data_IF_193613144063
#
_entry.id   IF_193613144063
#
_cell.length_a   1.000
_cell.length_b   1.000
_cell.length_c   1.000
_cell.angle_alpha   90.00
_cell.angle_beta   90.00
_cell.angle_gamma   90.00
#
_symmetry.space_group_name_H-M   'P 1'
#
loop_
_entity.id
_entity.type
_entity.pdbx_description
1 polymer ?
#
# COMPACT_ATOMS: atom_id res chain seq x y z
N UNK A 1 -45.78 -1.68 48.78
CA UNK A 1 -44.48 -1.96 47.56
C UNK A 1 -43.01 -1.36 48.08
N UNK A 2 -41.89 -2.05 47.84
CA UNK A 2 -40.67 -2.13 48.36
C UNK A 2 -40.17 -1.19 47.07
N UNK A 3 -39.10 -0.08 47.75
CA UNK A 3 -38.01 -0.12 46.73
C UNK A 3 -36.77 -0.72 46.62
N UNK A 4 -36.35 -1.36 45.50
CA UNK A 4 -35.18 -2.07 45.36
C UNK A 4 -33.92 -1.35 46.04
N UNK A 5 -33.00 -2.21 46.97
CA UNK A 5 -31.77 -1.79 46.66
C UNK A 5 -30.61 -2.56 46.42
N UNK A 6 -29.71 -1.62 46.40
CA UNK A 6 -28.56 -2.01 45.43
C UNK A 6 -27.67 -0.50 45.18
N UNK A 7 -26.81 -0.09 46.53
CA UNK A 7 -25.31 -0.42 47.31
C UNK A 7 -24.29 -0.04 46.42
N UNK A 8 -23.84 1.32 46.84
CA UNK A 8 -22.56 1.44 46.69
C UNK A 8 -20.93 0.40 46.33
N UNK A 9 -20.32 0.67 45.74
CA UNK A 9 -19.07 0.47 45.85
C UNK A 9 -18.02 1.41 44.88
N UNK A 10 -17.88 2.50 45.41
CA UNK A 10 -16.68 3.42 45.16
C UNK A 10 -15.55 2.50 45.51
N UNK A 11 -14.67 1.30 44.46
CA UNK A 11 -13.51 1.10 44.97
C UNK A 11 -12.33 1.98 44.31
N UNK A 12 -12.00 2.76 44.66
CA UNK A 12 -10.89 3.24 44.41
C UNK A 12 -9.29 3.01 44.54
N UNK A 13 -9.10 1.76 43.68
CA UNK A 13 -7.97 1.44 43.31
C UNK A 13 -6.50 1.91 42.88
N UNK A 14 -6.26 2.58 43.80
CA UNK A 14 -4.76 3.13 43.97
C UNK A 14 -4.04 2.47 42.57
N UNK A 15 -3.79 3.29 41.28
CA UNK A 15 -3.15 2.20 40.76
C UNK A 15 -1.81 2.41 40.60
N UNK A 16 -1.40 1.72 40.79
CA UNK A 16 0.19 0.77 40.82
C UNK A 16 1.23 2.23 39.97
N UNK A 17 1.92 2.59 41.11
CA UNK A 17 3.40 3.35 40.54
C UNK A 17 3.55 3.37 38.74
N UNK A 18 4.01 4.32 38.02
CA UNK A 18 4.83 3.78 37.21
C UNK A 18 5.70 3.59 37.39
N UNK A 19 6.21 2.24 37.32
CA UNK A 19 7.29 1.70 36.90
C UNK A 19 8.13 2.60 35.93
N UNK A 20 8.91 3.05 36.42
CA UNK A 20 10.05 3.92 35.59
C UNK A 20 10.69 2.44 34.67
N UNK A 21 10.11 1.93 33.14
CA UNK A 21 10.94 1.24 32.74
C UNK A 21 12.53 1.08 32.87
N UNK A 22 13.46 0.57 33.33
CA UNK A 22 14.56 -0.08 33.26
C UNK A 22 14.84 0.34 31.65
N UNK A 23 15.57 0.97 31.84
CA UNK A 23 16.13 1.42 30.00
C UNK A 23 16.73 -0.17 29.59
N UNK A 24 16.31 -0.99 28.49
CA UNK A 24 17.08 -1.88 28.38
C UNK A 24 18.25 -1.85 27.92
N UNK A 25 19.58 -2.41 28.15
CA UNK A 25 21.00 -2.53 28.19
C UNK A 25 21.04 -2.52 26.77
N UNK A 26 21.84 -2.07 26.05
CA UNK A 26 21.96 -2.22 24.13
C UNK A 26 23.06 -3.43 24.38
N UNK A 27 22.38 -4.05 23.11
CA UNK A 27 22.54 -5.13 22.90
C UNK A 27 22.63 -5.59 21.17
N UNK A 28 23.92 -6.72 20.89
CA UNK A 28 23.49 -6.65 19.08
C UNK A 28 22.21 -6.79 19.01
N UNK A 29 21.55 -6.06 17.55
CA UNK A 29 20.60 -6.47 17.03
C UNK A 29 20.48 -6.62 15.63
N UNK A 30 20.43 -7.91 14.86
CA UNK A 30 20.45 -8.16 13.59
C UNK A 30 19.18 -8.23 12.57
N UNK A 31 19.34 -7.30 11.46
CA UNK A 31 18.30 -6.94 10.57
C UNK A 31 18.56 -7.52 9.46
N UNK A 32 18.01 -8.31 8.33
CA UNK A 32 18.36 -8.25 7.26
C UNK A 32 17.25 -7.52 6.32
N UNK A 33 18.04 -6.27 5.52
CA UNK A 33 18.08 -5.00 5.32
C UNK A 33 18.12 -5.47 3.71
N UNK A 34 16.73 -4.13 3.38
CA UNK A 34 17.39 -3.87 1.70
C UNK A 34 17.44 -2.59 1.42
N UNK A 35 18.36 -2.70 0.19
CA UNK A 35 19.13 -1.49 0.33
C UNK A 35 18.97 -1.08 -1.27
N UNK A 36 19.50 0.51 -2.16
CA UNK A 36 19.51 1.07 -3.28
C UNK A 36 20.78 1.49 -3.11
N UNK A 37 21.80 0.70 -3.86
CA UNK A 37 23.27 1.78 -3.97
C UNK A 37 23.10 2.98 -4.98
N UNK A 38 24.02 3.53 -4.75
CA UNK A 38 23.82 4.85 -5.62
C UNK A 38 23.75 4.74 -6.83
N UNK A 39 24.14 3.70 -7.79
CA UNK A 39 24.16 2.93 -8.58
C UNK A 39 22.51 2.99 -9.23
N UNK A 40 21.57 3.47 -8.43
CA UNK A 40 20.36 2.48 -8.89
C UNK A 40 19.73 0.77 -8.58
N UNK A 41 20.94 0.01 -8.27
CA UNK A 41 21.23 -1.52 -8.45
C UNK A 41 20.90 -1.80 -7.04
N UNK A 42 19.51 -2.73 -6.76
CA UNK A 42 19.16 -3.19 -5.70
C UNK A 42 20.01 -4.20 -4.80
N UNK A 43 19.92 -3.68 -3.70
CA UNK A 43 20.80 -4.72 -3.01
C UNK A 43 20.55 -5.30 -1.98
N UNK A 44 20.66 -6.61 -1.05
CA UNK A 44 20.37 -7.18 0.11
C UNK A 44 21.52 -7.40 1.06
N UNK A 45 21.41 -7.28 2.57
CA UNK A 45 22.35 -7.98 2.90
C UNK A 45 21.78 -8.11 4.66
N UNK A 46 22.55 -8.80 5.57
CA UNK A 46 22.32 -8.35 7.17
C UNK A 46 23.11 -7.49 7.76
N UNK A 47 22.80 -6.77 8.71
CA UNK A 47 23.33 -5.76 9.63
C UNK A 47 23.19 -5.72 11.08
N UNK A 48 24.36 -5.87 11.96
CA UNK A 48 24.07 -5.81 13.02
C UNK A 48 24.22 -4.09 13.27
N UNK A 49 23.46 -3.94 14.19
CA UNK A 49 23.49 -2.44 15.26
C UNK A 49 23.54 -3.12 16.76
N UNK A 50 24.76 -2.23 17.49
CA UNK A 50 24.27 -2.17 18.84
C UNK A 50 23.11 -1.72 19.23
N UNK A 51 22.19 -1.64 20.12
CA UNK A 51 21.27 -0.60 20.52
C UNK A 51 20.33 -1.33 21.14
N UNK A 52 19.16 -0.36 21.59
CA UNK A 52 18.15 -0.75 22.77
C UNK A 52 17.05 -1.70 22.74
N UNK A 53 16.82 -1.10 21.38
CA UNK A 53 15.36 -1.68 20.60
C UNK A 53 15.19 -1.77 19.24
N UNK A 54 14.11 -1.80 18.51
CA UNK A 54 14.22 -1.48 16.89
C UNK A 54 14.05 -0.74 16.37
N UNK A 55 13.76 1.00 17.13
CA UNK A 55 13.80 1.73 16.91
C UNK A 55 15.03 2.74 16.56
N UNK A 56 16.40 2.37 18.27
CA UNK A 56 17.62 2.66 17.83
C UNK A 56 18.00 1.75 16.79
N UNK A 57 17.97 0.73 16.01
CA UNK A 57 18.20 -0.34 15.42
C UNK A 57 18.34 0.33 13.95
N UNK A 58 17.17 1.08 13.33
CA UNK A 58 16.49 2.03 12.52
C UNK A 58 17.17 2.97 12.17
N UNK A 59 17.11 4.10 13.59
CA UNK A 59 18.26 5.22 13.77
C UNK A 59 19.37 5.23 13.17
N UNK A 60 19.77 3.85 13.58
CA UNK A 60 21.39 3.63 13.10
C UNK A 60 21.80 3.20 11.93
N UNK A 61 20.75 2.35 11.52
CA UNK A 61 20.99 2.01 10.23
C UNK A 61 21.23 3.27 9.09
N UNK A 62 19.67 3.98 9.42
CA UNK A 62 19.45 5.52 8.48
C UNK A 62 20.61 6.31 8.45
N UNK A 63 21.45 6.43 9.25
CA UNK A 63 22.35 7.19 9.32
C UNK A 63 24.00 6.29 8.82
N UNK A 64 24.06 5.37 9.05
CA UNK A 64 25.11 4.58 8.66
C UNK A 64 25.23 4.04 7.20
N UNK A 65 23.83 3.64 6.42
CA UNK A 65 23.60 3.31 5.42
C UNK A 65 24.16 4.39 3.89
N UNK A 66 24.15 5.65 4.58
CA UNK A 66 24.41 7.06 3.42
C UNK A 66 25.96 6.86 2.70
N UNK A 67 26.61 6.33 4.39
CA UNK A 67 27.78 6.25 4.52
C UNK A 67 28.68 5.27 3.51
N UNK A 68 27.90 4.05 3.06
CA UNK A 68 28.13 3.11 2.12
C UNK A 68 27.62 2.66 0.90
N UNK A 69 27.32 4.36 0.60
CA UNK A 69 26.62 4.69 -1.05
C UNK A 69 25.29 3.49 -0.36
N UNK A 70 24.60 3.65 0.16
CA UNK A 70 23.42 3.26 0.04
C UNK A 70 21.77 3.63 0.92
N UNK A 71 21.23 3.36 0.28
CA UNK A 71 19.28 4.44 0.53
C UNK A 71 19.04 2.64 1.08
N UNK A 72 18.03 2.92 2.76
CA UNK A 72 17.08 1.66 3.13
C UNK A 72 16.23 1.70 2.40
N UNK A 73 15.57 0.75 2.10
CA UNK A 73 13.80 0.58 1.51
C UNK A 73 13.37 -0.04 2.33
N UNK A 74 13.91 -1.47 3.23
CA UNK A 74 13.36 -2.02 4.37
C UNK A 74 14.21 -3.01 5.19
N UNK A 75 13.33 -3.81 6.30
CA UNK A 75 14.46 -4.78 6.85
C UNK A 75 12.59 -5.37 7.18
N UNK A 76 12.91 -6.75 6.94
CA UNK A 76 12.03 -8.01 6.98
C UNK A 76 12.01 -8.93 7.86
N UNK A 77 13.24 -8.50 8.63
CA UNK A 77 13.54 -9.76 9.78
C UNK A 77 14.43 -8.65 10.73
N UNK A 78 13.57 -8.45 12.30
CA UNK A 78 15.06 -7.66 12.56
C UNK A 78 15.20 -9.14 14.07
N UNK A 79 16.07 -9.55 14.65
CA UNK A 79 16.06 -10.10 16.08
C UNK A 79 17.06 -9.65 16.70
N UNK A 80 17.16 -9.38 18.15
CA UNK A 80 18.04 -9.12 18.95
C UNK A 80 18.82 -10.72 19.18
N UNK A 81 20.29 -10.32 19.18
CA UNK A 81 21.32 -11.34 18.91
C UNK A 81 21.01 -12.32 20.04
N UNK A 82 20.61 -12.11 21.09
CA UNK A 82 20.21 -13.19 22.62
C UNK A 82 18.76 -14.54 22.04
N UNK A 83 18.35 -13.87 21.43
CA UNK A 83 17.19 -14.51 20.65
C UNK A 83 17.21 -15.21 19.09
N UNK A 84 18.24 -15.49 18.47
CA UNK A 84 18.77 -16.11 17.21
C UNK A 84 18.45 -17.23 17.63
N UNK A 85 17.74 -17.93 16.83
CA UNK A 85 17.84 -19.71 16.63
C UNK A 85 17.99 -20.30 15.56
N UNK A 86 18.86 -21.37 15.65
CA UNK A 86 19.42 -22.31 14.18
C UNK A 86 18.48 -21.91 13.39
N UNK A 87 19.03 -21.25 12.17
CA UNK A 87 18.62 -21.52 10.90
C UNK A 87 17.71 -19.58 10.38
N UNK A 88 17.77 -19.01 11.06
CA UNK A 88 17.88 -18.21 11.31
C UNK A 88 18.25 -17.26 10.31
N UNK A 89 17.93 -16.31 9.21
CA UNK A 89 19.12 -16.15 8.10
C UNK A 89 19.42 -16.68 7.20
N UNK A 90 19.08 -18.09 7.19
CA UNK A 90 19.37 -18.77 6.09
C UNK A 90 21.08 -19.12 6.01
N UNK A 91 21.03 -18.94 4.88
CA UNK A 91 23.30 -18.95 4.63
C UNK A 91 23.92 -17.74 5.61
N UNK A 92 23.24 -16.90 5.60
CA UNK A 92 24.13 -16.14 6.23
C UNK A 92 24.52 -16.39 8.04
N UNK A 93 25.63 -15.92 7.99
CA UNK A 93 26.45 -15.78 9.64
C UNK A 93 26.20 -14.76 10.58
N UNK A 94 24.97 -15.07 11.05
CA UNK A 94 24.16 -13.75 12.18
C UNK A 94 25.52 -13.67 13.38
N UNK A 95 26.31 -15.17 13.97
CA UNK A 95 26.82 -14.91 14.90
C UNK A 95 27.92 -13.70 14.82
N UNK A 96 28.90 -14.82 13.56
CA UNK A 96 30.17 -13.40 13.63
C UNK A 96 29.73 -12.28 13.29
N UNK A 97 28.31 -12.11 12.55
CA UNK A 97 28.05 -10.25 12.30
C UNK A 97 27.91 -9.52 13.96
N UNK A 98 27.01 -10.50 14.91
CA UNK A 98 26.74 -9.71 15.76
C UNK A 98 27.51 -9.45 16.94
N UNK A 99 28.79 -10.51 16.54
CA UNK A 99 30.31 -10.39 17.34
C UNK A 99 30.56 -9.40 17.39
N UNK A 100 30.58 -8.90 15.97
CA UNK A 100 31.61 -7.39 15.27
C UNK A 100 30.74 -6.55 15.71
N UNK A 101 29.79 -5.95 16.66
CA UNK A 101 29.03 -4.22 17.10
C UNK A 101 29.49 -5.05 18.46
N UNK A 102 29.65 -3.28 18.77
CA UNK A 102 29.47 -3.09 20.41
C UNK A 102 29.22 -1.56 20.58
N UNK A 103 29.51 -1.25 21.60
CA UNK A 103 29.59 0.46 21.98
C UNK A 103 30.92 1.50 21.04
N UNK A 104 31.90 0.67 20.86
CA UNK A 104 32.93 1.25 19.85
C UNK A 104 32.72 1.13 18.53
N UNK A 105 31.83 0.74 17.97
CA UNK A 105 31.48 0.29 16.91
C UNK A 105 30.07 -0.43 16.59
N UNK A 106 28.83 0.77 16.68
CA UNK A 106 27.48 0.62 16.73
C UNK A 106 27.01 -0.45 16.02
N UNK A 107 27.47 -0.18 14.35
CA UNK A 107 26.91 -0.77 13.03
C UNK A 107 27.94 -1.46 12.19
N UNK A 108 27.49 -2.65 11.95
CA UNK A 108 27.79 -3.20 10.98
C UNK A 108 27.59 -4.06 9.82
N UNK A 109 28.11 -4.03 8.90
CA UNK A 109 27.29 -4.22 7.15
C UNK A 109 27.60 -5.65 7.09
N UNK A 110 27.15 -7.07 7.17
CA UNK A 110 27.34 -7.87 6.61
C UNK A 110 27.66 -8.26 5.07
N UNK A 111 28.02 -9.14 4.19
CA UNK A 111 27.80 -9.37 2.72
C UNK A 111 27.10 -8.78 2.03
N UNK A 112 26.99 -7.58 1.00
CA UNK A 112 25.96 -7.09 0.59
C UNK A 112 25.69 -7.95 -0.76
N UNK A 113 24.96 -8.84 -1.39
CA UNK A 113 24.47 -9.47 -2.31
C UNK A 113 23.54 -8.55 -3.12
N UNK A 114 24.15 -8.19 -4.68
CA UNK A 114 23.20 -7.65 -5.47
C UNK A 114 22.04 -8.90 -5.37
N UNK A 115 20.73 -7.74 -4.96
CA UNK A 115 19.54 -8.53 -5.70
C UNK A 115 19.35 -8.06 -6.89
N UNK A 116 19.29 -9.33 -8.02
CA UNK A 116 18.27 -9.03 -9.00
C UNK A 116 16.96 -8.68 -8.65
N UNK A 117 16.54 -7.49 -8.89
CA UNK A 117 15.20 -6.99 -8.87
C UNK A 117 13.72 -8.31 -9.56
N UNK A 118 14.42 -9.03 -9.44
CA UNK A 118 13.32 -10.00 -9.91
C UNK A 118 13.07 -10.84 -8.01
N UNK A 119 12.63 -10.68 -7.98
CA UNK A 119 11.99 -11.89 -6.72
C UNK A 119 11.57 -13.16 -7.87
N UNK A 120 13.00 -14.06 -7.19
CA UNK A 120 12.75 -15.86 -7.70
C UNK A 120 11.03 -15.94 -8.11
N UNK A 121 10.47 -16.26 -9.31
CA UNK A 121 9.20 -16.62 -9.60
C UNK A 121 8.30 -17.68 -9.48
N UNK A 122 8.55 -18.17 -8.30
CA UNK A 122 7.84 -18.78 -7.56
C UNK A 122 7.33 -18.31 -6.42
N UNK A 123 8.05 -17.40 -5.49
CA UNK A 123 7.63 -17.21 -4.50
C UNK A 123 6.83 -15.40 -4.11
N UNK A 124 6.75 -14.78 -5.22
CA UNK A 124 6.20 -13.28 -5.12
C UNK A 124 4.84 -13.77 -5.06
N UNK A 125 4.52 -13.32 -3.89
CA UNK A 125 3.32 -12.81 -4.07
C UNK A 125 2.64 -11.62 -4.86
N UNK A 126 3.07 -11.06 -5.22
CA UNK A 126 2.42 -10.08 -6.20
C UNK A 126 3.48 -9.60 -7.40
N UNK A 127 2.66 -9.88 -8.24
CA UNK A 127 3.16 -9.27 -10.08
C UNK A 127 3.25 -7.61 -10.10
N UNK A 128 4.37 -7.51 -10.96
CA UNK A 128 4.45 -6.01 -10.77
C UNK A 128 4.31 -6.21 -12.18
N UNK A 129 3.44 -4.95 -13.01
CA UNK A 129 3.38 -4.42 -14.47
C UNK A 129 3.80 -3.00 -14.52
N UNK A 130 4.84 -2.42 -15.45
CA UNK A 130 5.12 -1.68 -16.25
C UNK A 130 3.99 -1.58 -17.51
N UNK A 131 3.22 -0.57 -17.38
CA UNK A 131 2.12 -0.10 -18.56
C UNK A 131 3.23 1.53 -19.60
N UNK A 132 4.58 1.70 -19.30
CA UNK A 132 4.85 2.44 -20.05
C UNK A 132 4.58 3.97 -19.72
N UNK A 133 5.10 4.70 -21.04
CA UNK A 133 5.00 5.91 -20.82
C UNK A 133 2.91 6.41 -21.13
N UNK A 134 2.23 7.36 -20.61
CA UNK A 134 1.51 7.70 -20.64
C UNK A 134 1.27 9.19 -20.87
N UNK A 135 0.42 8.59 -22.65
CA UNK A 135 -0.21 10.42 -22.93
C UNK A 135 -1.67 10.61 -22.33
N UNK A 136 -1.42 11.72 -21.57
CA UNK A 136 -3.23 11.91 -21.29
C UNK A 136 -3.67 12.33 -22.45
N UNK A 137 -4.98 12.51 -22.61
CA UNK A 137 -6.40 13.10 -23.24
C UNK A 137 -5.96 14.50 -23.51
N UNK A 138 -5.81 14.72 -25.15
CA UNK A 138 -5.95 16.44 -25.03
C UNK A 138 -7.19 16.76 -25.89
N UNK A 139 -7.57 18.26 -25.67
CA UNK A 139 -8.91 18.70 -26.20
C UNK A 139 -8.95 18.64 -28.11
N UNK A 140 -7.31 18.29 -28.34
CA UNK A 140 -7.02 18.19 -29.80
C UNK A 140 -7.16 16.89 -30.66
N UNK A 141 -7.69 16.30 -29.59
CA UNK A 141 -7.86 14.53 -30.69
C UNK A 141 -8.94 14.30 -31.44
N UNK A 142 -8.44 14.28 -32.71
CA UNK A 142 -9.34 14.47 -34.11
C UNK A 142 -9.87 13.12 -34.20
N UNK A 143 -10.04 12.02 -33.28
CA UNK A 143 -10.55 10.86 -33.81
C UNK A 143 -11.88 10.66 -33.13
N UNK A 144 -12.95 9.79 -34.20
CA UNK A 144 -14.33 9.84 -34.03
C UNK A 144 -14.78 8.15 -33.86
N UNK A 145 -15.61 7.93 -32.44
CA UNK A 145 -16.02 8.77 -31.51
C UNK A 145 -14.59 9.05 -30.53
N UNK A 146 -14.41 9.89 -30.02
CA UNK A 146 -13.24 10.77 -29.27
C UNK A 146 -12.68 9.49 -28.26
N UNK A 147 -11.37 9.36 -27.99
CA UNK A 147 -11.06 8.17 -27.10
C UNK A 147 -11.50 8.54 -25.43
N UNK A 148 -11.99 8.03 -24.55
CA UNK A 148 -12.26 8.22 -23.36
C UNK A 148 -10.82 7.58 -22.32
N UNK A 149 -9.78 6.77 -22.34
CA UNK A 149 -9.09 6.45 -22.25
C UNK A 149 -7.78 6.53 -22.86
N UNK A 150 -6.37 6.87 -22.60
CA UNK A 150 -5.06 6.60 -22.72
C UNK A 150 -5.31 5.49 -23.44
N UNK A 151 -4.59 4.97 -24.90
CA UNK A 151 -4.09 3.91 -25.64
C UNK A 151 -3.76 2.83 -25.11
N UNK A 152 -2.53 3.34 -24.20
CA UNK A 152 -1.53 2.37 -23.13
C UNK A 152 -2.67 1.71 -22.00
N UNK A 153 -3.43 2.55 -21.51
CA UNK A 153 -4.11 1.96 -20.39
C UNK A 153 -5.67 1.47 -20.47
N UNK A 154 -5.89 1.20 -22.14
CA UNK A 154 -7.06 1.00 -22.73
C UNK A 154 -7.34 -0.35 -22.36
N UNK A 155 -6.59 -1.39 -22.70
CA UNK A 155 -6.39 -2.92 -22.60
C UNK A 155 -6.07 -3.23 -20.99
N UNK A 156 -5.42 -2.51 -20.03
CA UNK A 156 -5.40 -2.40 -18.87
C UNK A 156 -6.82 -2.63 -17.99
N UNK A 157 -7.74 -1.52 -18.95
CA UNK A 157 -8.66 -0.77 -17.81
C UNK A 157 -9.83 -1.12 -18.10
N UNK A 158 -10.32 -1.75 -19.76
CA UNK A 158 -11.41 -1.97 -20.69
C UNK A 158 -11.15 -2.91 -21.27
N UNK A 159 -10.42 -3.86 -21.59
CA UNK A 159 -9.46 -4.54 -22.37
C UNK A 159 -9.93 -6.34 -21.54
N UNK A 160 -10.13 -7.22 -22.20
CA UNK A 160 -10.10 -8.80 -21.58
C UNK A 160 -9.18 -8.92 -20.88
N UNK A 161 -9.67 -9.09 -19.41
CA UNK A 161 -9.04 -9.93 -18.75
C UNK A 161 -8.84 -10.86 -18.77
N UNK A 162 -7.81 -11.80 -18.32
CA UNK A 162 -7.70 -13.07 -17.38
C UNK A 162 -8.78 -14.26 -17.43
N UNK A 163 -8.19 -15.39 -18.23
CA UNK A 163 -9.76 -16.06 -17.43
C UNK A 163 -10.29 -16.18 -16.29
N UNK A 164 -11.20 -16.48 -15.82
CA UNK A 164 -11.28 -17.00 -14.40
C UNK A 164 -10.26 -17.88 -13.98
N UNK A 165 -9.54 -17.75 -12.57
CA UNK A 165 -8.91 -18.36 -12.05
C UNK A 165 -9.80 -19.95 -11.05
N UNK A 166 -9.25 -20.66 -10.87
CA UNK A 166 -10.32 -21.89 -10.22
C UNK A 166 -10.72 -21.62 -8.70
N UNK A 167 -10.15 -20.45 -8.58
CA UNK A 167 -11.35 -20.30 -7.18
C UNK A 167 -12.01 -19.03 -7.22
N UNK A 168 -12.07 -18.42 -8.16
CA UNK A 168 -12.99 -17.56 -9.15
C UNK A 168 -14.15 -18.67 -9.01
N UNK A 169 -14.01 -19.61 -10.10
CA UNK A 169 -15.13 -20.63 -10.64
C UNK A 169 -15.38 -21.11 -9.22
N UNK A 170 -14.63 -21.81 -8.49
CA UNK A 170 -15.28 -22.62 -7.44
C UNK A 170 -16.38 -21.69 -6.37
N UNK A 171 -15.77 -20.04 -6.61
CA UNK A 171 -16.96 -19.76 -5.77
C UNK A 171 -18.15 -19.56 -6.35
N UNK A 172 -17.83 -19.15 -8.05
CA UNK A 172 -19.28 -18.99 -8.75
C UNK A 172 -19.86 -20.32 -8.79
N UNK A 173 -19.14 -21.11 -9.05
CA UNK A 173 -19.98 -22.44 -9.10
C UNK A 173 -19.53 -23.17 -10.06
N UNK A 174 -19.41 -22.43 -11.61
CA UNK A 174 -18.97 -22.32 -13.24
C UNK A 174 -17.98 -21.19 -13.55
N UNK A 175 -17.62 -21.22 -14.47
CA UNK A 175 -16.71 -20.36 -15.13
C UNK A 175 -17.92 -19.29 -16.14
N UNK A 176 -19.03 -20.09 -16.37
CA UNK A 176 -20.19 -19.46 -17.10
C UNK A 176 -20.49 -18.42 -16.12
N UNK A 177 -20.74 -18.65 -14.76
CA UNK A 177 -21.22 -17.89 -13.65
C UNK A 177 -20.31 -16.68 -13.24
N UNK A 178 -18.97 -16.83 -13.52
CA UNK A 178 -18.00 -15.72 -13.01
C UNK A 178 -18.54 -14.21 -13.84
N UNK A 179 -18.49 -13.42 -12.77
CA UNK A 179 -19.02 -12.25 -13.62
C UNK A 179 -18.08 -11.21 -14.58
N UNK A 180 -18.48 -10.57 -15.40
CA UNK A 180 -17.91 -9.69 -16.26
C UNK A 180 -16.68 -8.94 -15.48
N UNK A 181 -15.85 -8.47 -15.95
CA UNK A 181 -14.63 -7.66 -15.28
C UNK A 181 -15.27 -5.96 -15.23
N UNK A 182 -15.26 -5.33 -14.32
CA UNK A 182 -15.31 -4.08 -14.32
C UNK A 182 -14.57 -2.98 -13.86
N UNK A 183 -14.44 -2.19 -13.82
CA UNK A 183 -13.52 -0.85 -13.39
C UNK A 183 -13.63 0.01 -12.69
N UNK A 184 -13.00 0.42 -11.62
CA UNK A 184 -13.11 1.21 -10.53
C UNK A 184 -12.02 2.04 -10.62
N UNK A 185 -12.77 3.49 -9.56
CA UNK A 185 -11.45 4.13 -9.21
C UNK A 185 -11.62 4.16 -7.76
N UNK A 186 -10.44 4.93 -6.98
CA UNK A 186 -10.46 5.48 -5.85
C UNK A 186 -10.41 6.36 -5.79
N UNK A 187 -10.86 7.43 -5.20
CA UNK A 187 -10.60 8.79 -5.60
C UNK A 187 -10.86 9.81 -4.60
N UNK A 188 -9.20 10.52 -4.01
CA UNK A 188 -9.93 11.66 -2.76
C UNK A 188 -10.52 12.85 -3.55
N UNK A 189 -11.52 13.19 -2.75
CA UNK A 189 -12.79 14.35 -2.93
C UNK A 189 -11.91 15.70 -3.06
N UNK A 190 -10.95 15.67 -1.27
CA UNK A 190 -9.97 16.69 -1.55
C UNK A 190 -9.37 17.12 -2.62
N UNK A 191 -8.96 16.03 -3.73
CA UNK A 191 -8.20 16.71 -5.33
C UNK A 191 -9.20 16.74 -5.89
N UNK A 192 -10.19 16.58 -6.15
CA UNK A 192 -11.68 16.36 -7.23
C UNK A 192 -12.40 17.85 -6.59
N UNK A 193 -12.84 18.87 -7.07
CA UNK A 193 -13.44 20.42 -7.00
C UNK A 193 -14.88 19.19 -7.00
N UNK A 194 -15.54 19.72 -6.42
CA UNK A 194 -16.83 19.50 -6.52
C UNK A 194 -17.06 17.98 -6.83
N UNK A 195 -16.88 16.93 -6.41
CA UNK A 195 -16.55 15.87 -6.59
C UNK A 195 -18.06 15.06 -6.69
N UNK A 196 -18.96 15.29 -5.28
CA UNK A 196 -20.20 14.85 -5.45
C UNK A 196 -21.09 15.24 -6.11
N UNK A 197 -21.22 16.48 -6.74
CA UNK A 197 -22.06 16.64 -7.90
C UNK A 197 -21.32 16.09 -9.12
N UNK A 198 -20.08 15.63 -9.66
CA UNK A 198 -20.05 15.38 -10.76
C UNK A 198 -20.13 13.54 -10.49
N UNK A 199 -19.98 13.10 -9.64
CA UNK A 199 -20.39 11.27 -9.60
C UNK A 199 -22.27 11.43 -9.32
N UNK A 200 -22.94 12.33 -8.84
CA UNK A 200 -24.44 12.40 -9.25
C UNK A 200 -24.80 12.28 -10.33
N UNK A 201 -23.95 13.67 -11.49
CA UNK A 201 -24.58 13.66 -12.81
C UNK A 201 -23.73 12.85 -13.79
N UNK A 202 -22.58 11.96 -13.37
CA UNK A 202 -22.26 10.82 -13.91
C UNK A 202 -23.05 9.88 -14.24
N UNK A 203 -24.26 9.80 -13.34
CA UNK A 203 -25.17 8.25 -12.74
C UNK A 203 -24.20 7.14 -12.78
N UNK A 204 -22.90 7.28 -12.08
CA UNK A 204 -22.14 6.09 -11.83
C UNK A 204 -22.22 5.35 -10.95
N UNK A 205 -22.29 4.33 -10.19
CA UNK A 205 -22.79 3.56 -8.86
C UNK A 205 -21.27 4.08 -8.67
N UNK A 206 -21.37 4.63 -6.93
CA UNK A 206 -20.31 5.68 -5.97
C UNK A 206 -20.65 5.19 -4.82
N UNK A 207 -19.59 4.68 -3.80
CA UNK A 207 -19.45 4.96 -2.64
C UNK A 207 -18.62 5.34 -2.03
N UNK A 208 -18.66 6.65 -1.03
CA UNK A 208 -17.54 7.14 0.17
C UNK A 208 -16.56 5.96 0.82
N UNK A 209 -15.82 5.89 1.00
CA UNK A 209 -15.25 4.68 1.99
C UNK A 209 -15.31 5.00 3.53
N UNK A 210 -15.55 6.35 3.80
CA UNK A 210 -16.18 6.48 5.09
C UNK A 210 -17.60 6.44 5.39
N UNK A 211 -18.17 6.40 6.67
CA UNK A 211 -19.46 5.92 7.03
C UNK A 211 -19.75 7.32 7.83
N UNK A 212 -21.10 7.04 8.54
CA UNK A 212 -22.09 8.09 8.78
C UNK A 212 -22.08 9.30 9.51
N UNK A 213 -21.14 9.83 10.99
CA UNK A 213 -20.74 11.18 10.93
C UNK A 213 -19.72 10.97 10.18
N UNK A 214 -18.56 10.24 9.71
CA UNK A 214 -17.27 10.38 9.47
C UNK A 214 -17.58 10.68 7.82
N UNK A 215 -18.76 10.30 7.14
CA UNK A 215 -18.92 10.48 5.99
C UNK A 215 -19.78 11.85 5.66
N UNK A 216 -20.75 12.38 6.82
CA UNK A 216 -21.73 13.86 7.15
C UNK A 216 -20.31 14.55 6.99
N UNK A 217 -18.94 14.50 7.88
CA UNK A 217 -18.50 15.79 8.40
C UNK A 217 -17.32 16.23 7.07
N UNK A 218 -16.99 14.79 7.10
CA UNK A 218 -15.52 14.66 6.32
C UNK A 218 -15.88 13.69 4.72
N UNK A 219 -16.90 14.03 3.90
CA UNK A 219 -17.53 13.23 2.74
C UNK A 219 -16.59 14.33 1.44
N UNK A 220 -16.64 15.31 2.02
CA UNK A 220 -15.89 16.45 0.86
C UNK A 220 -14.52 16.15 0.79
N UNK A 221 -13.89 15.31 1.08
CA UNK A 221 -12.32 15.37 1.41
C UNK A 221 -11.94 14.22 2.02
N UNK A 222 -13.07 12.72 1.56
CA UNK A 222 -12.85 11.16 2.00
C UNK A 222 -12.35 10.72 0.27
N UNK A 223 -12.00 9.73 0.70
CA UNK A 223 -11.90 8.50 -0.78
C UNK A 223 -13.43 7.91 -1.20
N UNK A 224 -13.67 8.02 -2.29
CA UNK A 224 -14.86 7.40 -3.30
C UNK A 224 -14.97 6.74 -3.51
N UNK A 225 -14.99 5.46 -3.95
CA UNK A 225 -15.01 4.41 -4.85
C UNK A 225 -16.21 4.88 -5.79
N UNK A 226 -16.36 4.68 -7.29
CA UNK A 226 -16.89 4.85 -8.47
C UNK A 226 -16.65 3.43 -9.55
N UNK A 227 -17.55 2.90 -10.07
CA UNK A 227 -17.91 1.90 -10.77
C UNK A 227 -17.72 3.04 -12.48
N UNK A 228 -16.36 2.67 -12.95
CA UNK A 228 -16.26 3.48 -14.72
C UNK A 228 -16.98 2.38 -15.62
N UNK A 229 -17.55 3.01 -16.36
CA UNK A 229 -17.69 2.70 -17.66
C UNK A 229 -16.92 3.49 -18.69
N UNK A 230 -16.81 2.61 -19.90
CA UNK A 230 -15.58 2.54 -21.00
C UNK A 230 -15.77 4.14 -21.61
N UNK A 231 -16.90 4.94 -21.48
CA UNK A 231 -17.88 5.97 -22.54
C UNK A 231 -18.69 6.64 -21.88
N UNK A 232 -18.04 6.82 -20.46
CA UNK A 232 -18.64 7.79 -19.43
C UNK A 232 -17.77 8.88 -19.51
N UNK A 233 -18.22 10.44 -19.80
CA UNK A 233 -17.76 11.39 -19.86
C UNK A 233 -16.67 11.34 -18.50
N UNK A 234 -17.16 10.87 -17.42
CA UNK A 234 -16.71 11.19 -16.21
C UNK A 234 -15.17 10.24 -15.72
N UNK A 235 -15.11 8.94 -17.11
CA UNK A 235 -13.94 7.99 -16.81
C UNK A 235 -13.31 9.19 -18.01
N UNK A 236 -13.34 9.75 -18.64
CA UNK A 236 -12.60 10.46 -20.02
C UNK A 236 -12.20 11.86 -18.72
N UNK A 237 -12.77 12.44 -18.13
CA UNK A 237 -11.99 13.55 -17.22
C UNK A 237 -11.18 12.91 -16.01
N UNK A 238 -10.90 11.86 -15.58
CA UNK A 238 -9.41 11.09 -15.15
C UNK A 238 -8.32 11.49 -15.99
N UNK A 239 -8.76 11.20 -17.20
CA UNK A 239 -7.01 11.26 -18.41
C UNK A 239 -7.28 12.23 -19.25
N UNK A 240 -7.99 13.50 -18.87
CA UNK A 240 -7.73 14.45 -19.40
C UNK A 240 -6.39 15.71 -19.04
N UNK A 241 -6.23 16.32 -19.82
CA UNK A 241 -5.16 17.43 -19.56
C UNK A 241 -5.74 18.24 -20.06
N UNK A 242 -6.17 19.57 -19.12
CA UNK A 242 -6.70 20.59 -19.94
C UNK A 242 -6.52 21.84 -18.62
N UNK A 243 -6.92 22.82 -18.87
CA UNK A 243 -7.37 24.30 -18.12
C UNK A 243 -8.70 23.79 -17.42
N UNK A 244 -9.74 22.97 -17.63
CA UNK A 244 -10.64 22.93 -17.15
C UNK A 244 -10.67 22.37 -16.03
N UNK A 245 -11.42 23.01 -14.84
CA UNK A 245 -12.04 22.45 -13.12
C UNK A 245 -12.29 20.88 -13.25
N UNK A 246 -12.66 20.38 -14.17
CA UNK A 246 -13.48 19.09 -14.86
C UNK A 246 -12.54 17.80 -14.78
N UNK A 247 -11.04 18.14 -15.62
CA UNK A 247 -10.41 17.43 -15.94
C UNK A 247 -9.36 17.40 -14.81
N UNK A 248 -8.68 16.00 -14.77
CA UNK A 248 -8.56 15.53 -13.35
C UNK A 248 -6.96 14.88 -13.55
N UNK A 249 -6.47 14.85 -14.85
CA UNK A 249 -5.07 14.06 -14.81
C UNK A 249 -4.10 14.90 -14.38
N UNK A 250 -3.81 15.98 -13.99
CA UNK A 250 -2.75 16.75 -13.40
C UNK A 250 -3.12 16.54 -11.90
N UNK A 251 -3.96 16.63 -11.41
CA UNK A 251 -4.55 15.81 -9.79
C UNK A 251 -3.99 15.15 -9.06
N UNK A 252 -4.06 14.13 -10.05
CA UNK A 252 -3.73 12.44 -9.40
C UNK A 252 -4.47 12.56 -8.18
N UNK A 253 -5.79 12.52 -8.75
CA UNK A 253 -6.97 12.48 -7.78
C UNK A 253 -6.85 11.01 -7.10
N UNK A 254 -6.43 9.78 -7.55
CA UNK A 254 -6.22 8.49 -6.89
C UNK A 254 -5.68 6.97 -7.60
N UNK A 255 -6.12 6.09 -7.31
CA UNK A 255 -5.81 4.66 -7.87
C UNK A 255 -7.21 4.01 -8.69
N UNK A 256 -6.23 3.17 -10.17
CA UNK A 256 -7.96 2.77 -10.50
C UNK A 256 -7.58 1.45 -9.96
N UNK A 257 -8.37 0.22 -10.13
CA UNK A 257 -8.58 -1.19 -10.21
C UNK A 257 -9.36 -1.57 -11.54
N UNK A 258 -9.08 -2.85 -11.82
CA UNK A 258 -9.93 -4.23 -12.62
C UNK A 258 -9.86 -5.32 -12.06
N UNK A 259 -11.24 -6.09 -11.88
CA UNK A 259 -11.37 -6.61 -11.59
C UNK A 259 -12.73 -7.34 -11.33
N UNK A 260 -13.23 -8.76 -10.80
CA UNK A 260 -14.66 -9.56 -11.33
C UNK A 260 -15.45 -9.16 -9.81
N UNK A 261 -15.14 -8.15 -8.73
CA UNK A 261 -16.19 -7.95 -7.70
C UNK A 261 -16.89 -6.75 -8.86
N UNK A 262 -18.12 -6.98 -7.13
CA UNK A 262 -18.80 -5.86 -7.49
C UNK A 262 -18.73 -4.67 -6.66
N UNK A 263 -19.06 -3.19 -6.72
CA UNK A 263 -18.52 -2.35 -6.08
C UNK A 263 -18.90 -2.15 -4.36
N UNK A 264 -20.06 -2.94 -3.90
CA UNK A 264 -19.92 -3.41 -2.57
C UNK A 264 -19.22 -3.99 -2.44
N UNK A 265 -18.30 -5.08 -2.58
CA UNK A 265 -17.14 -5.92 -2.06
C UNK A 265 -16.14 -5.06 -2.73
N UNK A 266 -15.72 -4.60 -3.40
CA UNK A 266 -14.44 -3.09 -3.21
C UNK A 266 -14.60 -2.46 -2.27
N UNK A 267 -15.86 -1.73 -2.49
CA UNK A 267 -15.89 -0.53 -0.92
C UNK A 267 -15.92 -1.63 0.69
N UNK A 268 -16.11 -2.60 0.77
CA UNK A 268 -16.09 -3.40 1.97
C UNK A 268 -14.40 -3.56 1.80
N UNK A 269 -13.84 -4.23 1.11
CA UNK A 269 -12.62 -4.31 1.24
C UNK A 269 -11.58 -3.08 1.32
N UNK A 270 -11.75 -1.92 0.37
CA UNK A 270 -10.71 -0.76 0.75
C UNK A 270 -11.30 0.04 1.80
N UNK A 271 -12.35 -0.28 2.88
CA UNK A 271 -12.76 0.65 3.53
C UNK A 271 -11.87 0.32 5.20
N UNK A 272 -11.28 -0.75 5.11
CA UNK A 272 -11.01 -1.62 6.30
C UNK A 272 -9.66 -1.23 5.90
N UNK A 273 -8.86 -0.47 5.02
CA UNK A 273 -7.33 -0.05 5.27
C UNK A 273 -7.48 1.47 5.32
N UNK A 274 -8.10 2.37 5.21
CA UNK A 274 -7.97 3.84 6.05
C UNK A 274 -7.52 3.98 7.21
N UNK A 275 -7.40 3.43 7.92
CA UNK A 275 -6.82 3.63 9.24
C UNK A 275 -5.66 2.39 9.56
N UNK A 276 -4.39 2.77 9.82
CA UNK A 276 -3.72 1.62 10.22
C UNK A 276 -3.19 2.59 11.87
N UNK A 277 -3.09 0.84 12.53
CA UNK A 277 -2.54 1.16 13.83
C UNK A 277 -0.99 1.28 13.93
N UNK A 278 -0.29 2.23 14.99
CA UNK A 278 0.78 2.26 14.94
C UNK A 278 1.07 2.03 16.66
N UNK A 279 2.79 1.17 16.62
CA UNK A 279 3.22 0.69 17.71
C UNK A 279 2.67 1.23 18.96
N UNK A 280 2.87 2.59 18.86
CA UNK A 280 2.73 3.45 20.26
C UNK A 280 1.06 3.30 20.62
N UNK A 281 0.36 2.75 19.62
CA UNK A 281 -1.21 2.66 19.87
C UNK A 281 -2.01 3.79 19.24
N UNK A 282 -1.11 4.96 19.01
CA UNK A 282 -1.77 5.61 17.72
C UNK A 282 -2.16 5.21 16.19
N UNK A 283 -2.80 5.94 15.88
CA UNK A 283 -4.29 5.68 14.60
C UNK A 283 -3.72 6.77 13.30
N UNK A 284 -3.21 6.04 12.33
CA UNK A 284 -2.89 6.95 11.06
C UNK A 284 -4.10 7.13 9.95
N UNK A 285 -3.69 7.62 9.09
CA UNK A 285 -4.54 7.27 8.40
C UNK A 285 -3.95 7.14 7.17
N UNK A 286 -4.21 5.93 6.20
CA UNK A 286 -3.37 5.38 5.81
C UNK A 286 -3.93 6.01 4.02
N UNK A 287 -3.30 6.66 2.95
CA UNK A 287 -3.33 6.97 2.03
C UNK A 287 -3.69 6.23 0.32
N UNK A 288 -3.95 4.95 0.82
CA UNK A 288 -3.35 4.05 -0.05
C UNK A 288 -3.57 4.59 -1.34
N UNK A 289 -4.99 4.86 -2.32
CA UNK A 289 -5.26 5.38 -3.21
C UNK A 289 -4.42 6.45 -3.61
N UNK A 290 -3.46 7.11 -3.45
CA UNK A 290 -2.48 8.23 -3.90
C UNK A 290 -1.43 6.99 -4.35
N UNK A 291 -1.06 7.34 -5.41
CA UNK A 291 -0.43 6.71 -6.52
C UNK A 291 0.94 6.37 -6.22
N UNK A 292 1.46 7.38 -5.74
CA UNK A 292 3.08 7.20 -4.92
C UNK A 292 2.98 6.09 -3.88
N UNK A 293 1.75 5.88 -2.74
CA UNK A 293 1.67 5.56 -1.95
C UNK A 293 1.36 3.80 -2.22
N UNK A 294 0.46 3.79 -3.51
CA UNK A 294 0.15 2.22 -3.69
C UNK A 294 1.57 1.94 -4.81
N UNK A 295 2.16 2.71 -5.28
CA UNK A 295 3.43 2.18 -6.04
C UNK A 295 4.38 1.68 -5.13
N UNK A 296 4.50 2.61 -3.94
CA UNK A 296 5.36 1.73 -2.67
C UNK A 296 5.02 0.70 -1.96
N UNK A 297 3.80 0.49 -1.57
CA UNK A 297 2.99 -0.66 -0.94
C UNK A 297 3.67 -2.04 -0.82
N UNK A 298 4.04 -2.71 -2.22
CA UNK A 298 4.53 -4.00 -2.48
C UNK A 298 5.55 -4.00 -1.84
N UNK A 299 6.42 -2.97 -1.79
CA UNK A 299 7.99 -2.98 -1.34
C UNK A 299 8.06 -2.60 0.60
N UNK A 300 6.83 -2.40 0.72
CA UNK A 300 6.79 -1.64 2.32
C UNK A 300 5.96 -2.79 2.83
N UNK A 301 5.08 -3.41 2.87
CA UNK A 301 4.27 -4.33 3.38
C UNK A 301 4.97 -5.65 3.28
N UNK A 302 4.95 -6.25 4.26
CA UNK A 302 5.08 -7.55 5.11
C UNK A 302 4.18 -8.54 4.29
N UNK A 303 4.86 -9.81 3.73
CA UNK A 303 3.35 -10.86 2.96
C UNK A 303 2.36 -10.94 3.58
N UNK A 304 1.61 -11.17 4.85
CA UNK A 304 1.11 -10.98 5.56
C UNK A 304 -0.31 -9.94 5.12
N UNK A 305 0.14 -8.86 5.26
CA UNK A 305 0.09 -7.36 5.02
C UNK A 305 -0.48 -6.97 3.44
N UNK A 306 0.57 -7.40 2.85
CA UNK A 306 0.19 -7.13 1.01
C UNK A 306 -0.72 -8.72 0.80
N UNK A 307 -0.84 -9.79 1.38
CA UNK A 307 -1.91 -10.84 1.07
C UNK A 307 -2.82 -10.24 1.30
N UNK A 308 -3.58 -9.39 2.38
CA UNK A 308 -4.73 -8.30 2.66
C UNK A 308 -5.04 -7.11 2.14
N UNK A 309 -4.14 -6.76 1.76
CA UNK A 309 -4.53 -5.79 1.09
C UNK A 309 -4.76 -5.60 -0.39
N UNK A 310 -3.82 -7.02 -0.98
CA UNK A 310 -3.99 -6.58 -2.79
C UNK A 310 -4.78 -8.14 -2.82
N UNK A 311 -6.04 -7.97 -3.30
CA UNK A 311 -7.30 -9.06 -3.57
C UNK A 311 -6.68 -9.83 -4.47
N UNK A 312 -6.73 -10.83 -4.38
CA UNK A 312 -6.68 -11.76 -5.89
C UNK A 312 -7.65 -11.97 -6.67
N UNK A 313 -8.64 -10.74 -6.47
CA UNK A 313 -10.03 -10.82 -7.80
C UNK A 313 -9.34 -9.27 -8.24
N UNK A 314 -8.77 -8.73 -8.48
CA UNK A 314 -8.03 -7.34 -8.84
C UNK A 314 -6.69 -7.18 -8.86
N UNK A 315 -6.59 -6.62 -10.14
CA UNK A 315 -5.40 -6.03 -10.46
C UNK A 315 -5.61 -4.19 -10.28
N UNK A 316 -4.63 -3.73 -9.24
CA UNK A 316 -4.92 -2.17 -9.00
C UNK A 316 -3.32 -1.60 -9.75
N UNK A 317 -4.39 -0.59 -10.11
CA UNK A 317 -3.40 0.48 -11.21
C UNK A 317 -3.26 1.83 -10.97
N UNK A 318 -1.59 2.21 -10.63
CA UNK A 318 -0.97 3.77 -10.60
C UNK A 318 -1.09 3.90 -11.84
N UNK A 319 -0.89 5.51 -11.99
CA UNK A 319 -0.94 6.79 -12.60
C UNK A 319 -0.21 7.86 -12.33
N UNK A 320 0.98 7.82 -12.57
CA UNK A 320 1.87 9.16 -12.08
C UNK A 320 2.43 9.99 -13.09
N UNK A 321 0.84 11.30 -13.17
CA UNK A 321 0.68 12.77 -14.29
C UNK A 321 2.50 13.25 -14.13
N UNK A 322 3.07 13.35 -13.23
CA UNK A 322 4.12 13.63 -12.84
C UNK A 322 5.66 13.22 -13.97
N UNK A 323 5.55 12.00 -13.54
CA UNK A 323 6.52 10.88 -14.31
C UNK A 323 5.63 10.80 -15.74
N UNK A 324 4.64 10.75 -15.67
CA UNK A 324 3.94 10.34 -17.43
C UNK A 324 3.68 8.49 -17.58
N UNK A 325 3.84 8.04 -16.68
CA UNK A 325 3.98 6.61 -16.32
C UNK A 325 2.75 6.07 -15.39
N UNK A 326 2.26 4.58 -16.23
CA UNK A 326 1.53 4.23 -15.20
C UNK A 326 2.10 2.48 -14.76
N UNK A 327 1.58 1.82 -13.92
CA UNK A 327 1.87 0.29 -13.73
C UNK A 327 0.74 -0.26 -12.59
N UNK A 328 0.90 -1.83 -12.50
CA UNK A 328 0.04 -2.37 -12.29
C UNK A 328 0.10 -3.34 -11.59
N UNK A 329 -0.42 -3.67 -10.09
CA UNK A 329 0.24 -4.18 -9.31
C UNK A 329 -1.34 -5.63 -9.21
N UNK A 330 -0.52 -7.11 -9.05
CA UNK A 330 -1.42 -7.87 -8.97
C UNK A 330 -1.08 -9.20 -8.16
N UNK A 331 -1.94 -9.66 -7.28
CA UNK A 331 -1.61 -11.07 -6.08
C UNK A 331 -1.48 -12.01 -7.32
N UNK A 332 -0.87 -12.86 -7.36
CA UNK A 332 -0.22 -14.65 -7.81
C UNK A 332 -0.54 -15.53 -6.59
#
# INVERSE_FOLDING_TARGET
>A
MRPLRGQDRFGLTKGQGSAVSEAAAPAPWLGHCHFVTTSGVPAQGLVAVYCTDAEGFRTALDAAAPLQGLTVKGTDKLIPADQLQPGDFGEWDPGSLAESVGAARPVAFGELTASDGEGTGDDALLELQDFGEIEPLSMMMDEDPPPTVPKALKAALFGPMHPPSDAEVARHGSAAKVPAARTFAILDAAKVPMMQLYLEQSGLPHRCLYKGEALERFGDVAPWVVELEEEATFTRRLFSRSKLPADLWDKAPGMLLRGRAELEDVWKHFRKFTKVGTHDGKSLFLRFWEPSVLRALPHILVAENAARFFPDWAQLIWVDPAEGRAGGIRRV
#
